data_IF_690555520110
#
_entry.id   IF_690555520110
#
_cell.length_a   1.000
_cell.length_b   1.000
_cell.length_c   1.000
_cell.angle_alpha   90.00
_cell.angle_beta   90.00
_cell.angle_gamma   90.00
#
_symmetry.space_group_name_H-M   'P 1'
#
loop_
_entity.id
_entity.type
_entity.pdbx_description
1 polymer ?
#
# COMPACT_ATOMS: atom_id res chain seq x y z
N UNK A 1 -2.62 28.99 -14.60
CA UNK A 1 -2.61 26.97 -14.04
C UNK A 1 -0.90 26.64 -14.80
N UNK A 2 -0.80 26.66 -16.20
CA UNK A 2 0.64 26.68 -16.81
C UNK A 2 1.85 26.79 -15.94
N UNK A 3 1.65 28.18 -15.76
CA UNK A 3 2.90 28.22 -14.72
C UNK A 3 2.92 27.69 -14.04
N UNK A 4 2.34 27.36 -13.00
CA UNK A 4 2.55 26.23 -12.17
C UNK A 4 2.98 25.10 -12.32
N UNK A 5 2.52 24.46 -13.43
CA UNK A 5 2.95 22.80 -13.71
C UNK A 5 3.90 23.19 -14.26
N UNK A 6 4.33 24.29 -15.42
CA UNK A 6 5.66 24.76 -15.25
C UNK A 6 7.04 24.42 -14.73
N UNK A 7 6.95 24.94 -13.41
CA UNK A 7 8.01 25.49 -12.56
C UNK A 7 7.88 23.90 -12.00
N UNK A 8 6.46 22.67 -11.57
CA UNK A 8 6.65 21.17 -11.00
C UNK A 8 7.13 20.48 -12.14
N UNK A 9 7.20 20.57 -13.26
CA UNK A 9 7.21 19.42 -13.99
C UNK A 9 8.52 19.51 -14.65
N UNK A 10 8.75 20.69 -15.05
CA UNK A 10 10.48 21.40 -15.54
C UNK A 10 11.72 20.84 -14.28
N UNK A 11 11.25 20.91 -12.99
CA UNK A 11 12.02 21.12 -11.97
C UNK A 11 13.49 19.81 -12.57
N UNK A 12 14.46 20.63 -12.23
CA UNK A 12 16.04 19.35 -12.53
C UNK A 12 16.47 18.85 -11.22
N UNK A 13 15.35 18.22 -10.26
CA UNK A 13 15.25 17.73 -9.64
C UNK A 13 14.35 16.19 -9.48
N UNK A 14 15.05 15.25 -9.15
CA UNK A 14 14.11 13.63 -8.99
C UNK A 14 13.12 13.84 -7.52
N UNK A 15 13.21 15.07 -6.72
CA UNK A 15 11.96 15.02 -5.37
C UNK A 15 10.67 14.55 -5.54
N UNK A 16 10.07 14.48 -6.73
CA UNK A 16 9.09 14.01 -6.82
C UNK A 16 8.90 12.33 -7.81
N UNK A 17 9.84 12.13 -7.98
CA UNK A 17 9.94 10.87 -8.41
C UNK A 17 9.95 11.06 -10.24
N UNK A 18 9.95 12.13 -10.56
CA UNK A 18 9.96 12.86 -11.83
C UNK A 18 11.44 12.72 -12.62
N UNK A 19 11.57 12.31 -13.97
CA UNK A 19 12.85 12.16 -14.59
C UNK A 19 13.17 13.67 -14.84
N UNK A 20 14.37 14.06 -14.94
CA UNK A 20 14.61 15.59 -15.65
C UNK A 20 14.48 16.05 -16.58
N UNK A 21 13.91 16.92 -17.31
CA UNK A 21 13.78 16.89 -18.62
C UNK A 21 12.89 16.11 -19.03
N UNK A 22 12.02 15.45 -18.84
CA UNK A 22 10.60 14.40 -19.21
C UNK A 22 10.08 15.34 -19.97
N UNK A 23 9.57 16.37 -20.07
CA UNK A 23 9.12 17.18 -20.67
C UNK A 23 9.94 17.96 -21.33
N UNK A 24 10.04 18.01 -23.31
CA UNK A 24 10.84 18.73 -23.84
C UNK A 24 10.41 20.08 -24.15
N UNK A 25 8.95 20.05 -24.73
CA UNK A 25 8.72 20.76 -25.27
C UNK A 25 7.16 21.94 -24.92
N UNK A 26 7.20 23.31 -25.21
CA UNK A 26 6.15 24.17 -24.87
C UNK A 26 4.76 23.49 -24.69
N UNK A 27 4.72 22.94 -26.04
CA UNK A 27 3.44 22.33 -26.62
C UNK A 27 2.92 21.09 -26.15
N UNK A 28 4.17 20.32 -25.35
CA UNK A 28 3.57 19.39 -24.83
C UNK A 28 3.35 19.39 -23.48
N UNK A 29 3.71 20.76 -22.73
CA UNK A 29 3.10 21.28 -21.46
C UNK A 29 1.92 21.21 -21.77
N UNK A 30 1.63 22.65 -22.69
CA UNK A 30 0.16 23.13 -22.35
C UNK A 30 -0.85 22.07 -22.99
N UNK A 31 -0.45 20.64 -23.80
CA UNK A 31 -1.52 19.93 -23.85
C UNK A 31 -2.07 19.22 -22.42
N UNK A 32 -0.18 18.64 -21.70
CA UNK A 32 -0.82 17.80 -20.69
C UNK A 32 -1.84 19.39 -19.59
N UNK A 33 -1.33 20.19 -18.94
CA UNK A 33 -1.93 21.11 -18.46
C UNK A 33 -3.36 21.27 -18.70
N UNK A 34 -3.69 21.28 -20.44
CA UNK A 34 -5.08 21.16 -20.92
C UNK A 34 -5.42 19.83 -20.05
N UNK A 35 -5.05 18.20 -20.65
CA UNK A 35 -5.50 17.86 -19.94
C UNK A 35 -6.04 17.59 -18.41
N UNK A 36 -5.09 18.16 -17.46
CA UNK A 36 -5.40 18.28 -16.15
C UNK A 36 -6.48 19.24 -16.07
N UNK A 37 -6.35 20.16 -16.88
CA UNK A 37 -7.37 21.25 -16.45
C UNK A 37 -9.00 20.38 -17.10
N UNK A 38 -9.06 19.90 -17.83
CA UNK A 38 -10.42 19.30 -18.46
C UNK A 38 -10.76 17.81 -17.45
N UNK A 39 -9.91 17.05 -17.02
CA UNK A 39 -9.52 15.95 -16.42
C UNK A 39 -10.26 16.88 -14.83
N UNK A 40 -9.89 18.11 -13.89
CA UNK A 40 -10.06 18.43 -13.25
C UNK A 40 -11.50 19.38 -13.20
N UNK A 41 -12.16 19.88 -14.31
CA UNK A 41 -13.17 20.30 -14.62
C UNK A 41 -14.64 19.24 -14.87
N UNK A 42 -14.14 17.67 -15.47
CA UNK A 42 -14.97 16.68 -15.08
C UNK A 42 -15.35 16.39 -13.80
N UNK A 43 -14.28 16.31 -12.88
CA UNK A 43 -14.62 15.92 -11.40
C UNK A 43 -15.27 16.74 -10.68
N UNK A 44 -15.63 18.07 -11.14
CA UNK A 44 -16.52 19.09 -10.51
C UNK A 44 -17.47 19.42 -11.42
N UNK A 45 -17.56 19.28 -12.45
CA UNK A 45 -18.86 19.16 -13.37
C UNK A 45 -20.32 18.55 -13.08
N UNK A 46 -21.34 18.84 -12.64
CA UNK A 46 -22.71 18.40 -12.26
C UNK A 46 -23.21 17.67 -13.86
N UNK A 47 -23.45 16.64 -13.67
CA UNK A 47 -24.13 15.53 -14.43
C UNK A 47 -26.07 16.72 -15.43
N UNK A 48 -25.76 17.13 -16.36
CA UNK A 48 -27.35 17.59 -16.79
C UNK A 48 -28.79 16.17 -15.71
N UNK A 49 -29.18 17.38 -15.30
CA UNK A 49 -30.52 16.63 -14.38
C UNK A 49 -29.94 15.81 -13.34
N UNK A 50 -28.95 15.90 -12.51
CA UNK A 50 -28.11 15.22 -11.29
C UNK A 50 -27.69 16.17 -10.94
N UNK A 51 -27.50 15.78 -9.14
CA UNK A 51 -26.96 16.60 -8.17
C UNK A 51 -25.66 16.10 -8.00
N UNK A 52 -24.81 15.34 -8.75
CA UNK A 52 -23.57 14.75 -8.66
C UNK A 52 -22.53 14.49 -9.96
N UNK A 53 -21.05 15.08 -9.70
CA UNK A 53 -20.17 15.26 -11.16
C UNK A 53 -20.20 13.91 -11.63
N UNK A 54 -19.87 14.48 -13.13
CA UNK A 54 -18.86 12.93 -14.08
C UNK A 54 -18.15 12.13 -13.28
N UNK A 55 -17.37 12.40 -12.40
CA UNK A 55 -16.84 11.38 -11.54
C UNK A 55 -17.90 10.43 -10.09
N UNK A 56 -18.64 11.03 -10.20
CA UNK A 56 -19.55 10.75 -8.99
C UNK A 56 -19.32 11.55 -7.75
N UNK A 57 -18.82 12.38 -7.90
CA UNK A 57 -18.12 13.60 -6.28
C UNK A 57 -16.57 13.10 -6.18
N UNK A 58 -16.23 13.05 -7.28
CA UNK A 58 -14.36 12.32 -6.66
C UNK A 58 -14.11 13.32 -7.41
N UNK A 59 -12.65 14.04 -6.90
CA UNK A 59 -11.87 13.66 -5.53
C UNK A 59 -12.94 14.44 -4.00
N UNK A 60 -12.37 13.63 -3.59
CA UNK A 60 -13.54 14.62 -2.15
C UNK A 60 -12.54 15.84 -1.57
N UNK A 61 -13.62 16.71 -1.95
CA UNK A 61 -12.99 18.31 -1.78
C UNK A 61 -14.23 19.51 -1.44
N UNK A 62 -14.11 19.73 0.03
CA UNK A 62 -14.80 20.64 0.61
C UNK A 62 -15.26 21.84 -0.44
N UNK A 63 -14.37 22.82 -1.21
CA UNK A 63 -14.44 24.02 -2.02
C UNK A 63 -15.36 23.65 -3.03
N UNK A 64 -15.70 22.91 -3.75
CA UNK A 64 -16.53 22.91 -4.80
C UNK A 64 -17.75 21.68 -4.45
N UNK A 65 -18.47 21.22 -3.18
CA UNK A 65 -18.79 20.68 -2.38
C UNK A 65 -19.09 19.11 -2.76
N UNK A 66 -18.15 18.73 -3.34
CA UNK A 66 -17.61 16.95 -3.57
C UNK A 66 -17.54 16.29 -2.45
N UNK A 67 -18.75 15.83 -1.91
CA UNK A 67 -19.11 14.57 -1.00
C UNK A 67 -19.77 13.27 -1.45
N UNK A 68 -19.21 12.51 -0.86
CA UNK A 68 -20.08 10.76 -1.17
C UNK A 68 -21.66 11.28 -1.27
N UNK A 69 -22.20 10.83 -2.17
CA UNK A 69 -23.75 10.29 -2.93
C UNK A 69 -24.64 9.77 -1.96
N UNK A 70 -25.34 9.98 -1.23
CA UNK A 70 -26.43 8.84 -0.60
C UNK A 70 -26.18 7.38 -1.45
N UNK A 71 -26.59 7.56 -2.42
CA UNK A 71 -26.80 6.69 -3.40
C UNK A 71 -25.22 5.15 -2.90
N UNK A 72 -24.43 5.99 -3.22
CA UNK A 72 -22.74 5.36 -2.92
C UNK A 72 -22.98 4.24 -1.06
N UNK A 73 -23.42 5.74 -0.52
CA UNK A 73 -23.27 4.77 0.72
C UNK A 73 -24.51 3.64 0.80
N UNK A 74 -25.70 3.50 0.34
CA UNK A 74 -26.56 2.54 0.13
C UNK A 74 -25.95 1.00 -0.20
N UNK A 75 -25.47 1.14 -1.17
CA UNK A 75 -25.01 0.43 -1.78
C UNK A 75 -23.85 -0.46 -1.47
N UNK A 76 -22.88 0.86 -0.80
CA UNK A 76 -21.89 -0.02 0.01
C UNK A 76 -22.50 -1.02 1.07
N UNK A 77 -23.74 -0.27 1.65
CA UNK A 77 -23.89 -0.92 3.07
C UNK A 77 -24.72 -2.27 2.59
N UNK A 78 -25.48 -2.36 1.51
CA UNK A 78 -26.42 -3.58 0.66
C UNK A 78 -24.90 -4.56 0.66
N UNK A 79 -24.02 -3.84 -0.32
CA UNK A 79 -22.65 -5.20 -0.40
C UNK A 79 -22.25 -5.51 0.30
N UNK A 80 -22.05 -4.82 1.62
CA UNK A 80 -21.73 -5.91 2.71
C UNK A 80 -22.61 -6.24 3.66
N UNK A 81 -23.88 -5.91 3.63
CA UNK A 81 -24.84 -7.13 4.14
C UNK A 81 -25.22 -8.08 3.28
N UNK A 82 -24.91 -8.19 1.80
CA UNK A 82 -24.97 -9.58 0.84
C UNK A 82 -23.98 -10.22 1.10
N UNK A 83 -22.48 -9.66 1.36
CA UNK A 83 -21.13 -10.18 1.66
C UNK A 83 -21.19 -11.33 2.98
N UNK A 84 -22.02 -10.79 4.12
CA UNK A 84 -21.77 -11.12 4.95
C UNK A 84 -22.98 -12.30 4.93
N UNK A 85 -24.36 -11.59 4.63
CA UNK A 85 -25.78 -12.60 4.51
C UNK A 85 -24.97 -13.76 3.87
N UNK A 86 -24.63 -13.63 2.27
CA UNK A 86 -23.85 -14.71 1.59
C UNK A 86 -23.55 -15.62 2.43
N UNK A 87 -22.08 -15.00 2.65
CA UNK A 87 -21.16 -16.14 3.87
C UNK A 87 -21.93 -17.01 5.00
N UNK A 88 -22.78 -16.43 5.47
CA UNK A 88 -23.48 -16.74 6.50
C UNK A 88 -24.33 -17.64 6.14
N UNK A 89 -25.27 -17.70 4.90
CA UNK A 89 -26.08 -18.77 4.23
C UNK A 89 -25.22 -20.01 3.57
N UNK A 90 -24.06 -19.25 3.14
CA UNK A 90 -23.49 -20.60 2.79
C UNK A 90 -23.03 -21.40 3.71
N UNK A 91 -22.37 -21.04 5.27
CA UNK A 91 -21.72 -21.29 6.02
C UNK A 91 -23.18 -22.42 6.86
N UNK A 92 -24.70 -21.78 6.91
CA UNK A 92 -25.50 -22.50 7.47
C UNK A 92 -26.40 -23.58 6.39
N UNK A 93 -26.21 -23.60 4.97
CA UNK A 93 -26.49 -24.16 3.91
C UNK A 93 -25.44 -25.54 4.16
N UNK A 94 -24.15 -25.40 4.21
CA UNK A 94 -23.02 -26.11 4.71
C UNK A 94 -23.31 -26.85 6.03
N UNK A 95 -23.24 -26.40 6.59
CA UNK A 95 -23.89 -26.78 8.15
C UNK A 95 -24.92 -27.80 8.89
N UNK A 96 -25.90 -27.78 7.21
CA UNK A 96 -27.15 -28.61 7.44
C UNK A 96 -27.47 -29.28 6.64
N UNK A 97 -26.55 -29.36 5.42
CA UNK A 97 -26.47 -29.97 4.07
C UNK A 97 -25.18 -30.84 4.27
N UNK A 98 -24.11 -30.85 5.13
CA UNK A 98 -22.66 -30.94 4.95
C UNK A 98 -22.69 -32.69 4.76
N UNK A 99 -24.04 -33.76 5.29
CA UNK A 99 -23.72 -35.04 5.48
C UNK A 99 -24.59 -35.16 4.16
N UNK A 100 -25.38 -34.65 3.60
CA UNK A 100 -25.79 -34.74 2.21
C UNK A 100 -25.35 -34.65 0.74
N UNK A 101 -24.46 -33.25 1.09
CA UNK A 101 -23.42 -32.41 -0.28
C UNK A 101 -22.27 -33.30 -0.28
N UNK A 102 -22.50 -34.83 -0.59
CA UNK A 102 -21.40 -35.32 -1.06
C UNK A 102 -19.81 -35.18 -0.55
N UNK A 103 -19.35 -34.56 0.15
CA UNK A 103 -18.14 -34.45 1.02
C UNK A 103 -18.31 -35.46 2.37
N UNK A 104 -18.89 -37.02 2.00
CA UNK A 104 -18.15 -37.23 2.41
C UNK A 104 -16.94 -37.97 2.57
N UNK A 105 -15.90 -37.49 3.42
CA UNK A 105 -14.82 -37.91 3.74
C UNK A 105 -14.94 -39.31 3.77
N UNK A 106 -14.55 -39.71 2.64
CA UNK A 106 -14.28 -41.12 2.17
C UNK A 106 -13.37 -40.96 3.01
N UNK A 107 -13.26 -41.95 4.55
CA UNK A 107 -12.45 -42.72 5.25
C UNK A 107 -11.11 -42.38 4.79
N UNK A 108 -10.55 -41.58 5.23
CA UNK A 108 -9.43 -40.62 4.33
C UNK A 108 -8.70 -42.04 3.92
N UNK A 109 -8.74 -41.52 2.39
CA UNK A 109 -8.44 -42.86 1.92
C UNK A 109 -7.05 -43.92 2.08
N UNK A 110 -7.52 -44.53 2.74
CA UNK A 110 -6.29 -44.86 2.79
C UNK A 110 -4.65 -44.96 2.73
N UNK A 111 -4.07 -43.65 3.50
CA UNK A 111 -3.15 -43.19 2.24
C UNK A 111 -2.12 -44.52 1.76
N UNK A 112 -2.89 -44.26 0.36
CA UNK A 112 -1.59 -45.46 -0.26
C UNK A 112 -0.35 -44.38 -0.72
N UNK A 113 0.67 -44.51 -0.12
CA UNK A 113 1.62 -43.82 0.13
C UNK A 113 2.83 -44.59 -1.35
N UNK A 114 2.40 -44.41 -2.57
CA UNK A 114 2.97 -44.57 -3.77
C UNK A 114 4.35 -43.75 -3.63
N UNK A 115 5.66 -44.49 -3.28
CA UNK A 115 6.87 -43.78 -3.40
C UNK A 115 7.06 -43.16 -4.48
N UNK A 116 7.77 -41.90 -4.65
CA UNK A 116 7.74 -41.01 -5.80
C UNK A 116 8.41 -41.98 -6.99
N UNK A 117 9.23 -43.24 -6.80
CA UNK A 117 10.07 -43.89 -7.65
C UNK A 117 8.60 -44.71 -8.18
N UNK A 118 7.93 -45.50 -7.56
CA UNK A 118 6.82 -46.51 -7.99
C UNK A 118 5.50 -45.65 -9.22
N UNK A 119 6.01 -44.34 -9.34
CA UNK A 119 4.97 -43.47 -9.92
C UNK A 119 6.10 -43.58 -11.72
N UNK A 120 4.62 -44.48 -12.46
CA UNK A 120 5.23 -44.26 -13.79
C UNK A 120 5.35 -42.88 -14.36
N UNK A 121 6.04 -41.89 -14.66
CA UNK A 121 6.29 -40.86 -15.03
C UNK A 121 6.10 -41.40 -16.76
N UNK A 122 5.30 -40.34 -17.42
CA UNK A 122 5.35 -40.42 -18.73
C UNK A 122 5.96 -39.74 -19.50
N UNK A 123 6.03 -40.18 -20.54
CA UNK A 123 7.43 -39.51 -21.05
C UNK A 123 7.61 -38.18 -21.52
N UNK A 124 6.29 -37.27 -21.23
CA UNK A 124 6.20 -35.80 -21.28
C UNK A 124 6.74 -35.43 -19.93
N UNK A 125 6.70 -36.00 -19.15
CA UNK A 125 7.19 -35.19 -17.64
C UNK A 125 8.25 -35.78 -17.35
N UNK A 126 9.13 -36.98 -17.92
CA UNK A 126 9.95 -37.42 -18.10
C UNK A 126 11.57 -37.28 -18.45
N UNK A 127 11.03 -35.62 -19.30
CA UNK A 127 11.77 -35.14 -19.82
C UNK A 127 12.51 -34.12 -19.01
N UNK A 128 13.55 -34.34 -18.39
CA UNK A 128 13.83 -33.66 -17.53
C UNK A 128 14.05 -32.43 -17.41
N UNK A 129 14.92 -31.71 -18.90
CA UNK A 129 14.95 -30.52 -19.31
C UNK A 129 13.09 -30.07 -19.19
N UNK A 130 12.60 -29.98 -19.76
CA UNK A 130 11.44 -29.39 -20.08
C UNK A 130 10.70 -28.90 -18.72
N UNK A 131 10.35 -30.04 -17.61
CA UNK A 131 9.83 -29.53 -16.74
C UNK A 131 10.81 -28.93 -15.44
N UNK A 132 12.34 -29.48 -15.55
CA UNK A 132 12.94 -28.30 -14.78
C UNK A 132 13.37 -26.88 -15.06
N UNK A 133 13.56 -26.96 -16.47
CA UNK A 133 13.18 -25.59 -17.03
C UNK A 133 12.14 -24.22 -16.63
N UNK A 134 10.85 -24.70 -16.83
CA UNK A 134 9.88 -24.44 -16.22
C UNK A 134 10.08 -23.58 -14.85
N UNK A 135 9.94 -24.89 -13.78
CA UNK A 135 10.18 -24.36 -12.09
C UNK A 135 11.45 -23.53 -12.45
N UNK A 136 12.53 -23.71 -12.63
CA UNK A 136 13.66 -22.79 -12.89
C UNK A 136 13.57 -21.18 -13.28
N UNK A 137 12.51 -21.44 -14.24
CA UNK A 137 12.08 -20.05 -15.03
C UNK A 137 11.01 -19.26 -14.24
N UNK A 138 9.96 -19.75 -13.53
CA UNK A 138 8.86 -19.51 -12.77
C UNK A 138 9.58 -19.27 -11.46
N UNK A 139 10.55 -19.57 -11.34
CA UNK A 139 11.33 -19.31 -9.62
C UNK A 139 11.80 -18.10 -10.27
N UNK A 140 13.17 -17.71 -11.23
CA UNK A 140 13.40 -16.81 -11.57
C UNK A 140 13.06 -15.60 -11.62
N UNK A 141 11.61 -15.77 -12.40
CA UNK A 141 10.62 -14.62 -12.45
C UNK A 141 9.77 -14.18 -11.06
N UNK A 142 9.58 -15.43 -10.55
CA UNK A 142 8.85 -14.82 -9.27
C UNK A 142 10.35 -14.37 -8.11
N UNK A 143 11.37 -14.54 -7.99
CA UNK A 143 12.44 -14.23 -7.74
C UNK A 143 12.87 -12.41 -8.41
N UNK A 144 12.59 -12.10 -9.43
CA UNK A 144 12.88 -10.67 -10.37
C UNK A 144 11.76 -10.07 -10.02
N UNK A 145 10.74 -10.85 -10.10
CA UNK A 145 9.45 -9.77 -9.53
C UNK A 145 9.64 -9.00 -8.14
N UNK A 146 10.12 -10.44 -6.79
CA UNK A 146 9.81 -9.31 -5.50
C UNK A 146 11.32 -8.55 -5.75
N UNK A 147 12.71 -8.79 -6.36
CA UNK A 147 13.16 -7.94 -6.45
C UNK A 147 13.16 -6.55 -7.08
N UNK A 148 12.47 -6.71 -7.83
CA UNK A 148 12.35 -5.38 -8.50
C UNK A 148 11.52 -4.18 -8.11
N UNK A 149 10.50 -4.48 -7.50
CA UNK A 149 9.65 -3.59 -6.54
C UNK A 149 10.33 -2.75 -5.93
N UNK A 150 11.81 -4.30 -4.92
CA UNK A 150 12.38 -3.55 -3.79
C UNK A 150 13.48 -2.70 -4.38
N UNK A 151 14.40 -2.52 -5.46
CA UNK A 151 15.02 -1.45 -5.47
C UNK A 151 14.12 0.10 -6.45
N UNK A 152 13.35 -0.40 -6.78
CA UNK A 152 11.92 0.58 -7.45
C UNK A 152 11.65 1.46 -5.81
N UNK A 153 11.52 1.15 -5.09
CA UNK A 153 11.12 1.40 -3.41
C UNK A 153 12.25 1.75 -2.92
N UNK A 154 13.50 1.34 -2.77
CA UNK A 154 14.99 1.65 -2.59
C UNK A 154 15.04 3.07 -3.07
N UNK A 155 15.05 3.53 -4.71
CA UNK A 155 15.38 4.69 -5.50
C UNK A 155 14.74 5.80 -5.04
N UNK A 156 13.35 5.32 -4.58
CA UNK A 156 12.07 6.40 -4.03
C UNK A 156 12.97 7.06 -2.71
N UNK A 157 13.17 5.84 -2.03
CA UNK A 157 13.64 6.33 -0.17
C UNK A 157 15.09 7.15 -0.35
N UNK A 158 15.94 6.43 -0.96
CA UNK A 158 17.21 7.29 -1.45
C UNK A 158 16.85 8.61 -2.05
N UNK A 159 16.09 9.04 -2.78
CA UNK A 159 15.65 10.14 -3.41
C UNK A 159 15.16 11.04 -2.32
N UNK A 160 14.90 10.59 -1.22
CA UNK A 160 13.97 11.70 -0.17
C UNK A 160 14.63 11.56 1.08
N UNK A 161 16.45 11.36 0.90
CA UNK A 161 17.20 11.54 1.84
C UNK A 161 17.19 11.24 3.30
N UNK A 162 15.98 10.05 3.12
CA UNK A 162 15.45 9.11 4.87
C UNK A 162 16.85 8.13 5.17
N UNK A 163 17.87 7.95 4.38
CA UNK A 163 18.80 7.10 4.48
C UNK A 163 19.88 7.67 4.80
N UNK A 164 20.25 9.03 4.81
CA UNK A 164 21.40 9.64 4.72
C UNK A 164 21.13 10.98 5.84
N UNK A 165 20.14 11.39 6.06
CA UNK A 165 19.74 12.23 7.33
C UNK A 165 20.51 12.33 8.64
N UNK A 166 21.67 11.35 9.15
CA UNK A 166 22.96 11.49 9.98
C UNK A 166 24.15 11.42 9.47
N UNK A 167 24.70 12.23 8.50
CA UNK A 167 26.12 12.44 8.04
C UNK A 167 25.93 13.91 7.40
N UNK A 168 25.10 14.68 7.93
CA UNK A 168 25.70 16.16 7.59
C UNK A 168 26.71 16.69 8.72
N UNK A 169 27.91 17.19 8.30
CA UNK A 169 28.72 17.45 9.37
C UNK A 169 28.61 18.94 9.88
N UNK A 170 28.19 18.79 11.36
CA UNK A 170 27.79 19.92 12.13
C UNK A 170 29.18 20.54 12.26
N UNK A 171 28.52 22.15 11.20
CA UNK A 171 29.35 23.48 11.01
C UNK A 171 30.07 23.58 13.12
N UNK A 172 31.11 23.44 13.17
CA UNK A 172 31.79 24.15 14.00
C UNK A 172 31.49 25.27 14.61
N UNK A 173 31.99 25.39 16.11
CA UNK A 173 31.21 26.47 16.55
C UNK A 173 32.07 27.81 16.51
N UNK A 174 31.33 28.72 15.67
CA UNK A 174 33.06 29.92 15.47
C UNK A 174 32.18 31.21 16.80
N UNK A 175 33.25 31.72 17.32
CA UNK A 175 33.03 32.46 18.07
C UNK A 175 31.73 33.38 18.45
N UNK A 176 31.16 33.54 19.32
CA UNK A 176 30.82 34.57 20.15
C UNK A 176 29.65 35.40 19.07
N UNK A 177 28.35 35.42 20.19
CA UNK A 177 27.65 36.72 20.89
C UNK A 177 26.62 36.12 21.75
N UNK A 178 26.61 36.52 22.68
CA UNK A 178 25.37 36.37 23.82
C UNK A 178 24.36 37.44 23.04
N UNK A 179 22.75 37.00 22.99
CA UNK A 179 21.52 37.76 22.80
C UNK A 179 20.41 37.13 23.96
N UNK A 180 20.02 37.37 24.79
CA UNK A 180 18.87 36.52 25.35
C UNK A 180 17.70 37.31 24.85
N UNK A 181 16.50 36.28 25.74
CA UNK A 181 15.27 35.68 25.13
C UNK A 181 13.97 36.14 24.97
N UNK A 182 13.81 36.39 23.58
CA UNK A 182 11.85 36.18 23.50
C UNK A 182 11.48 34.94 22.70
N UNK A 183 10.72 34.61 23.34
CA UNK A 183 9.43 34.18 22.56
C UNK A 183 9.93 32.89 21.76
N UNK A 184 9.31 31.34 21.52
CA UNK A 184 8.52 30.40 21.58
C UNK A 184 7.45 30.51 21.48
N UNK A 185 7.41 29.72 20.57
CA UNK A 185 6.23 28.80 20.05
C UNK A 185 6.83 27.52 19.21
N UNK A 186 6.99 26.45 19.83
CA UNK A 186 7.06 25.00 19.67
C UNK A 186 6.60 24.57 17.89
N UNK A 187 7.84 24.05 17.39
CA UNK A 187 8.27 23.01 16.37
C UNK A 187 7.39 21.47 16.99
N UNK A 188 6.11 21.07 17.25
CA UNK A 188 6.06 19.14 17.49
C UNK A 188 6.99 18.88 16.91
N UNK A 189 7.74 17.93 17.14
CA UNK A 189 8.15 17.11 16.93
C UNK A 189 8.01 15.26 17.04
N UNK A 190 7.26 14.47 16.63
CA UNK A 190 6.65 13.52 16.74
C UNK A 190 8.05 12.58 17.42
N UNK A 191 7.85 12.47 18.56
CA UNK A 191 8.02 11.28 19.30
C UNK A 191 8.08 10.10 18.92
N UNK A 192 8.77 8.95 18.68
CA UNK A 192 8.02 7.40 18.33
C UNK A 192 8.00 7.29 20.14
N UNK A 193 6.99 6.78 20.55
CA UNK A 193 7.27 6.34 21.88
C UNK A 193 7.76 4.78 21.94
N UNK A 194 8.98 4.73 22.64
CA UNK A 194 9.46 3.33 22.56
C UNK A 194 9.07 2.92 23.69
N UNK A 195 8.55 1.38 23.49
CA UNK A 195 8.19 0.58 25.33
C UNK A 195 9.49 0.38 25.99
N UNK A 196 9.65 0.68 27.21
CA UNK A 196 10.87 0.11 27.49
C UNK A 196 10.17 -1.11 28.54
N UNK A 197 10.90 -2.17 28.69
CA UNK A 197 10.46 -3.20 29.33
C UNK A 197 10.42 -3.58 30.84
N UNK A 198 9.20 -3.19 31.25
CA UNK A 198 8.93 -3.11 33.13
C UNK A 198 9.42 -4.27 33.69
N UNK A 199 10.60 -4.27 35.24
CA UNK A 199 10.96 -4.95 35.57
C UNK A 199 9.70 -4.88 36.60
N UNK A 200 10.21 -6.66 37.07
CA UNK A 200 8.85 -7.21 38.11
C UNK A 200 9.44 -6.63 39.57
N UNK A 201 8.71 -6.27 40.23
CA UNK A 201 8.96 -6.23 41.96
C UNK A 201 9.46 -7.75 42.16
N UNK A 202 10.54 -7.32 42.93
CA UNK A 202 10.93 -8.43 44.21
C UNK A 202 9.63 -8.38 45.51
N UNK A 203 9.49 -9.73 45.61
CA UNK A 203 8.15 -9.37 46.98
C UNK A 203 9.20 -10.10 47.93
N UNK A 204 9.32 -8.67 48.78
CA UNK A 204 9.47 -8.57 50.26
C UNK A 204 8.71 -9.60 51.14
N UNK A 205 9.58 -10.38 51.62
CA UNK A 205 9.13 -11.44 53.04
C UNK A 205 9.15 -10.69 54.38
N UNK A 206 7.85 -9.88 54.63
CA UNK A 206 7.73 -9.33 56.08
C UNK A 206 7.43 -10.92 57.00
N UNK A 207 8.65 -11.05 57.92
CA UNK A 207 8.42 -11.47 59.27
C UNK A 207 7.25 -10.77 60.14
N UNK A 208 6.40 -11.69 60.86
CA UNK A 208 6.04 -11.08 61.97
C UNK A 208 5.60 -12.56 62.54
N UNK A 209 6.16 -12.32 64.07
CA UNK A 209 6.23 -13.11 64.66
C UNK A 209 5.27 -12.86 65.88
N UNK A 210 4.57 -13.94 66.00
CA UNK A 210 4.22 -14.19 67.45
C UNK A 210 3.97 -15.59 67.32
#
# INVERSE_FOLDING_TARGET
>A
MVNHYRDTLTKDNTSQGLFPNAIKSEEELHDLVAFFGWTAWASAAERPNQDYTYTNNWPAEANVDNKPTADLMVWSALSLIALVGGTGLMFAIYGRWSRTIGWHGEEAPVLDFRQPDEVRLTPRRRRPGCSSLLFWCCSCYKLLWVLLPSTTVWSSQASSGLIWGSLSPTPSPEHGTCSSPSSGLLRRSWQAVSLSPRSLPAKSRRNRGC
#
